data_IF_649707815836
#
_entry.id   IF_649707815836
#
_cell.length_a   1.000
_cell.length_b   1.000
_cell.length_c   1.000
_cell.angle_alpha   90.00
_cell.angle_beta   90.00
_cell.angle_gamma   90.00
#
_symmetry.space_group_name_H-M   'P 1'
#
loop_
_entity.id
_entity.type
_entity.pdbx_description
1 polymer ?
#
# COMPACT_ATOMS: atom_id res chain seq x y z
N UNK A 1 -26.94 -0.54 -17.29
CA UNK A 1 -26.58 -1.03 -16.52
C UNK A 1 -26.89 -0.60 -16.30
N UNK A 2 -26.53 -0.79 -16.54
CA UNK A 2 -26.03 -1.41 -15.46
C UNK A 2 -25.67 -1.55 -15.16
N UNK A 3 -25.90 -1.36 -15.79
CA UNK A 3 -25.41 -2.04 -14.96
C UNK A 3 -25.28 -2.11 -14.27
N UNK A 4 -25.08 -1.97 -14.57
CA UNK A 4 -24.41 -2.05 -13.56
C UNK A 4 -24.67 -1.93 -13.18
N UNK A 5 -24.95 -1.89 -13.41
CA UNK A 5 -24.92 -1.49 -12.33
C UNK A 5 -24.51 -1.61 -11.71
N UNK A 6 -25.12 -1.69 -12.19
CA UNK A 6 -24.97 -1.68 -11.34
C UNK A 6 -25.15 -1.22 -10.36
N UNK A 7 -25.30 -1.05 -9.12
CA UNK A 7 -24.86 -0.94 -8.08
C UNK A 7 -23.49 -0.65 -7.80
N UNK A 8 -23.42 0.04 -7.48
CA UNK A 8 -21.84 -0.01 -7.57
C UNK A 8 -21.39 0.85 -5.89
N UNK A 9 -20.38 0.80 -5.81
CA UNK A 9 -20.30 1.41 -4.43
C UNK A 9 -18.36 1.39 -5.15
N UNK A 10 -18.31 2.93 -4.71
CA UNK A 10 -17.08 3.47 -4.98
C UNK A 10 -16.44 3.12 -3.75
N UNK A 11 -15.05 3.05 -4.19
CA UNK A 11 -13.87 3.40 -2.90
C UNK A 11 -12.76 4.44 -2.99
N UNK A 12 -12.76 5.07 -2.41
CA UNK A 12 -12.10 6.93 -2.19
C UNK A 12 -10.52 6.17 -2.30
N UNK A 13 -9.67 7.37 -2.25
CA UNK A 13 -8.28 7.60 -2.70
C UNK A 13 -7.79 7.15 -1.20
N UNK A 14 -8.88 7.58 0.04
CA UNK A 14 -8.46 7.74 0.97
C UNK A 14 -8.50 6.79 1.61
N UNK A 15 -9.95 5.94 1.47
CA UNK A 15 -10.00 4.26 1.99
C UNK A 15 -8.72 3.17 1.23
N UNK A 16 -8.37 3.52 -0.30
CA UNK A 16 -7.16 3.28 -0.76
C UNK A 16 -6.02 2.82 -0.05
N UNK A 17 -5.48 4.65 0.74
CA UNK A 17 -4.83 4.54 1.16
C UNK A 17 -4.83 3.54 2.63
N UNK A 18 -5.86 3.89 3.58
CA UNK A 18 -5.86 3.71 4.59
C UNK A 18 -5.24 1.84 4.65
N UNK A 19 -5.95 1.62 3.43
CA UNK A 19 -5.91 -0.16 3.31
C UNK A 19 -4.85 -0.88 3.92
N UNK A 20 -3.59 0.05 2.66
CA UNK A 20 -2.59 0.01 1.68
C UNK A 20 -1.74 0.22 3.10
N UNK A 21 -1.59 1.14 3.69
CA UNK A 21 -0.95 1.55 5.35
C UNK A 21 -1.02 0.91 6.41
N UNK A 22 -2.21 0.01 6.27
CA UNK A 22 -2.52 -0.27 7.78
C UNK A 22 -1.61 -1.71 7.44
N UNK A 23 -1.78 -2.55 5.93
CA UNK A 23 -1.57 -3.95 5.64
C UNK A 23 0.03 -3.49 5.63
N UNK A 24 0.67 -2.74 5.10
CA UNK A 24 2.18 -1.93 4.73
C UNK A 24 3.12 -2.08 5.96
N UNK A 25 2.00 -1.48 7.15
CA UNK A 25 2.58 -0.95 8.44
C UNK A 25 3.12 -2.25 9.19
N UNK A 26 2.08 -3.91 8.51
CA UNK A 26 2.88 -4.79 9.27
C UNK A 26 4.03 -5.54 8.76
N UNK A 27 4.22 -5.65 8.07
CA UNK A 27 5.98 -5.80 7.45
C UNK A 27 7.41 -5.52 8.62
N UNK A 28 7.70 -6.52 8.50
CA UNK A 28 9.04 -6.24 9.95
C UNK A 28 9.81 -5.53 9.10
N UNK A 29 10.85 -4.00 10.14
CA UNK A 29 11.58 -3.47 9.86
C UNK A 29 10.82 -1.89 9.59
N UNK A 30 9.19 -1.80 9.20
CA UNK A 30 8.48 -0.76 8.89
C UNK A 30 8.61 0.27 10.08
N UNK A 31 9.00 1.45 10.32
CA UNK A 31 8.71 2.02 11.26
C UNK A 31 7.91 3.23 10.87
N UNK A 32 7.56 3.45 10.13
CA UNK A 32 6.48 4.50 9.37
C UNK A 32 6.17 4.31 7.91
N UNK A 33 5.00 4.13 7.50
CA UNK A 33 4.74 4.30 5.98
C UNK A 33 3.54 5.15 5.82
N UNK A 34 4.07 6.14 4.68
CA UNK A 34 2.21 6.79 3.99
C UNK A 34 2.36 6.36 2.48
N UNK A 35 1.43 6.70 2.31
CA UNK A 35 0.77 7.12 0.58
C UNK A 35 1.17 8.70 0.09
N UNK A 36 2.15 8.58 -1.37
CA UNK A 36 2.46 9.74 -2.27
C UNK A 36 1.48 10.00 -3.03
N UNK A 37 0.81 9.06 -3.39
CA UNK A 37 -0.24 9.01 -4.23
C UNK A 37 -1.27 7.95 -4.55
N UNK A 38 -2.51 8.04 -4.89
CA UNK A 38 -3.51 6.64 -4.66
C UNK A 38 -4.41 7.54 -6.15
N UNK A 39 -4.41 6.40 -6.96
CA UNK A 39 -5.89 6.73 -7.92
C UNK A 39 -5.87 5.32 -8.63
N UNK A 40 -7.48 5.30 -8.83
CA UNK A 40 -7.86 4.84 -9.79
C UNK A 40 -8.51 4.90 -11.28
N UNK A 41 -7.40 4.26 -12.15
CA UNK A 41 -7.71 4.90 -13.55
C UNK A 41 -7.93 3.07 -14.18
N UNK A 42 -9.76 3.37 -14.56
CA UNK A 42 -10.05 2.21 -15.69
C UNK A 42 -9.81 0.57 -15.13
N UNK A 43 -10.30 1.10 -13.19
CA UNK A 43 -10.25 -0.20 -12.77
C UNK A 43 -9.09 -0.74 -12.38
N UNK A 44 -7.93 -0.12 -12.92
CA UNK A 44 -6.55 -0.26 -12.38
C UNK A 44 -6.56 0.70 -10.70
N UNK A 45 -5.96 0.21 -10.00
CA UNK A 45 -5.84 0.81 -8.37
C UNK A 45 -4.06 1.40 -8.97
N UNK A 46 -3.80 2.40 -8.54
CA UNK A 46 -1.88 3.05 -8.33
C UNK A 46 -1.92 3.46 -7.31
N UNK A 47 -1.51 3.07 -6.73
CA UNK A 47 -0.72 3.34 -5.21
C UNK A 47 0.74 3.59 -5.41
N UNK A 48 1.40 4.59 -4.65
CA UNK A 48 2.89 4.53 -4.05
C UNK A 48 3.12 5.09 -3.02
N UNK A 49 4.22 4.16 -2.00
CA UNK A 49 3.95 3.79 -1.01
C UNK A 49 5.51 4.68 -0.43
N UNK A 50 5.66 5.28 0.48
CA UNK A 50 6.85 5.41 1.28
C UNK A 50 6.99 4.74 2.31
N UNK A 51 8.20 4.48 2.50
CA UNK A 51 8.33 3.75 4.18
C UNK A 51 9.57 4.34 4.54
N UNK A 52 9.16 4.38 5.64
CA UNK A 52 10.53 5.03 6.55
C UNK A 52 10.91 3.21 7.32
N UNK A 53 12.51 2.97 6.83
CA UNK A 53 12.84 1.66 7.80
C UNK A 53 13.61 1.74 8.66
N UNK A 54 13.37 0.75 9.21
CA UNK A 54 14.59 0.16 10.11
C UNK A 54 16.22 0.42 9.64
N UNK A 55 17.20 1.03 10.22
CA UNK A 55 17.95 0.94 9.66
C UNK A 55 18.80 -0.73 9.81
N UNK A 56 19.39 -0.93 9.11
CA UNK A 56 19.67 -2.42 9.10
C UNK A 56 18.87 -3.51 8.39
N UNK A 57 18.17 -3.04 8.12
CA UNK A 57 17.03 -4.02 7.74
C UNK A 57 17.43 -4.38 6.14
N UNK A 58 16.56 -5.83 6.17
CA UNK A 58 17.00 -6.14 4.42
C UNK A 58 15.89 -5.31 3.99
N UNK A 59 15.90 -3.80 3.03
CA UNK A 59 15.28 -2.59 2.38
C UNK A 59 14.91 -3.80 1.34
N UNK A 60 15.48 -4.77 0.32
CA UNK A 60 14.87 -5.08 -0.44
C UNK A 60 13.81 -6.31 -0.43
N UNK A 61 13.90 -7.06 1.02
CA UNK A 61 12.86 -7.91 1.16
C UNK A 61 11.60 -6.95 1.68
N UNK A 62 11.92 -6.17 2.58
CA UNK A 62 10.92 -5.39 3.51
C UNK A 62 10.10 -4.93 2.43
N UNK A 63 10.68 -4.08 1.21
CA UNK A 63 9.96 -3.33 0.02
C UNK A 63 9.18 -4.35 -0.32
N UNK A 64 9.17 -5.34 -1.13
CA UNK A 64 8.54 -6.78 -1.48
C UNK A 64 7.46 -6.91 -0.60
N UNK A 65 7.77 -7.09 0.54
CA UNK A 65 7.09 -7.57 2.07
C UNK A 65 5.90 -6.41 1.86
N UNK A 66 5.94 -5.21 2.14
CA UNK A 66 5.50 -4.02 2.25
C UNK A 66 4.42 -3.95 0.84
N UNK A 67 4.71 -3.88 -0.30
CA UNK A 67 3.88 -3.88 -1.50
C UNK A 67 3.19 -5.44 -1.91
N UNK A 68 3.70 -6.33 -1.35
CA UNK A 68 3.11 -7.98 -1.26
C UNK A 68 1.68 -7.41 -0.53
N UNK A 69 1.67 -7.37 1.13
CA UNK A 69 0.57 -7.04 1.97
C UNK A 69 -0.37 -5.79 1.35
N UNK A 70 0.26 -4.83 1.12
CA UNK A 70 -0.71 -3.64 0.28
C UNK A 70 -1.51 -4.78 -0.82
N UNK A 71 -0.80 -5.07 -1.55
CA UNK A 71 -1.60 -5.96 -2.45
C UNK A 71 -2.67 -6.69 -2.57
N UNK A 72 -2.19 -7.89 -1.39
CA UNK A 72 -3.29 -8.50 -1.09
C UNK A 72 -4.50 -7.74 -0.33
N UNK A 73 -4.61 -7.02 0.73
CA UNK A 73 -5.46 -6.65 1.71
C UNK A 73 -6.13 -5.71 0.17
N UNK A 74 -5.94 -5.13 -1.23
CA UNK A 74 -6.85 -4.20 -1.28
C UNK A 74 -7.35 -5.11 -2.42
N UNK A 75 -6.83 -6.31 -2.76
CA UNK A 75 -7.54 -7.66 -3.95
C UNK A 75 -8.72 -8.46 -3.14
N UNK A 76 -8.31 -8.20 -1.42
CA UNK A 76 -9.39 -8.69 -1.19
C UNK A 76 -10.46 -7.81 -0.75
N UNK A 77 -10.39 -6.39 -0.64
CA UNK A 77 -11.34 -5.56 0.13
C UNK A 77 -12.00 -5.41 -1.42
N UNK A 78 -11.55 -4.83 -2.39
CA UNK A 78 -11.66 -3.67 -3.50
C UNK A 78 -11.94 -4.86 -4.72
N UNK A 79 -10.97 -5.71 -4.98
CA UNK A 79 -10.89 -6.35 -6.22
C UNK A 79 -11.10 -5.88 -7.69
N UNK A 80 -10.04 -5.11 -7.25
CA UNK A 80 -9.78 -4.08 -8.31
C UNK A 80 -9.49 -5.21 -9.92
N UNK A 81 -9.39 -4.38 -10.99
CA UNK A 81 -9.15 -5.13 -12.48
C UNK A 81 -7.39 -5.34 -12.77
N UNK A 82 -6.72 -4.46 -11.70
CA UNK A 82 -5.54 -4.67 -11.47
C UNK A 82 -4.85 -3.51 -10.26
N UNK A 83 -3.67 -4.18 -10.28
CA UNK A 83 -2.74 -3.29 -9.09
C UNK A 83 -1.48 -2.46 -9.60
N UNK A 84 -0.99 -1.52 -9.47
CA UNK A 84 0.41 -0.85 -9.52
C UNK A 84 0.68 0.08 -8.00
N UNK A 85 1.25 -0.92 -7.40
CA UNK A 85 2.03 -0.75 -6.33
C UNK A 85 3.31 -0.51 -6.70
N UNK A 86 3.91 0.82 -5.90
CA UNK A 86 5.23 0.52 -5.88
C UNK A 86 5.63 1.53 -4.66
N UNK A 87 6.93 1.10 -4.11
CA UNK A 87 7.15 1.15 -2.73
C UNK A 87 8.88 1.89 -2.85
N UNK A 88 8.84 3.39 -1.92
CA UNK A 88 9.91 3.33 -1.87
C UNK A 88 10.46 3.73 -0.57
N UNK A 89 11.76 3.28 -0.35
CA UNK A 89 12.53 3.49 1.02
C UNK A 89 13.06 5.24 0.83
N UNK A 90 11.99 5.73 1.81
CA UNK A 90 12.21 7.36 1.60
C UNK A 90 13.71 7.44 3.03
N UNK A 91 13.49 6.66 3.87
CA UNK A 91 14.39 7.11 4.82
C UNK A 91 14.79 6.26 5.49
N UNK A 92 15.36 6.05 6.45
CA UNK A 92 15.97 4.58 7.62
C UNK A 92 16.11 5.30 9.16
N UNK A 93 15.75 4.77 9.84
CA UNK A 93 15.25 4.92 11.45
C UNK A 93 16.49 4.35 12.67
N UNK A 94 17.44 5.00 12.65
CA UNK A 94 18.25 4.14 13.49
C UNK A 94 17.67 4.78 15.15
N UNK A 95 16.68 3.39 15.52
CA UNK A 95 16.07 3.42 16.26
C UNK A 95 17.26 2.92 17.70
N UNK A 96 16.85 3.89 19.29
CA UNK A 96 17.88 3.40 20.24
C UNK A 96 17.92 2.46 20.76
N UNK A 97 18.79 1.85 21.29
CA UNK A 97 19.02 0.54 22.28
C UNK A 97 18.16 0.63 23.22
N UNK A 98 17.46 -0.37 23.67
CA UNK A 98 16.71 -1.34 24.62
C UNK A 98 17.74 -1.54 25.87
#
# INVERSE_FOLDING_TARGET
MDEEQDFAYAVSAKALRHIAETAGRQASGVVAIRSRSAAVTDGVVHLHLAVRARYGSDLHGLALDVQQRAAEAIDAMVEPEGLDISVTIEDLAVLPAE
#
